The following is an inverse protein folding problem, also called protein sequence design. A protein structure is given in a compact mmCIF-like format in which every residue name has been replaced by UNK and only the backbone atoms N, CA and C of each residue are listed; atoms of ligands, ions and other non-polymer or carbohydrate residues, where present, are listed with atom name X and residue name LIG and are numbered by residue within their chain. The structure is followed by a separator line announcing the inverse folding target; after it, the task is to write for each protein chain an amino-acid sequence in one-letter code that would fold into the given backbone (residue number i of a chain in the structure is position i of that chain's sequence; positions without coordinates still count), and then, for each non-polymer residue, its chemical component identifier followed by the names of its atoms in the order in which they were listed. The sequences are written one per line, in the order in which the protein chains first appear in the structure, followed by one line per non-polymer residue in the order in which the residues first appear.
data_IF_910412433013
#
_entry.id   IF_910412433013
#
_cell.length_a   1.000
_cell.length_b   1.000
_cell.length_c   1.000
_cell.angle_alpha   90.00
_cell.angle_beta   90.00
_cell.angle_gamma   90.00
#
_symmetry.space_group_name_H-M   'P 1'
#
loop_
_entity.id
_entity.type
_entity.pdbx_description
1 polymer ?
#
# COMPACT_ATOMS: atom_id res chain seq x y z
N UNK A 1 9.16 29.30 -5.24
CA UNK A 1 9.02 30.20 -3.47
C UNK A 1 7.80 29.56 -2.93
N UNK A 2 8.25 29.01 -2.00
CA UNK A 2 7.26 28.48 -0.85
C UNK A 2 8.10 27.67 0.28
N UNK A 3 9.41 27.86 0.30
CA UNK A 3 10.59 28.06 1.50
C UNK A 3 10.37 29.14 2.36
N UNK A 4 9.75 30.10 2.15
CA UNK A 4 10.02 31.58 3.36
C UNK A 4 8.74 31.53 4.08
N UNK A 5 7.72 30.87 3.96
CA UNK A 5 6.67 30.88 4.86
C UNK A 5 6.62 29.34 6.39
N UNK A 6 8.20 28.74 5.88
CA UNK A 6 8.04 27.94 7.29
C UNK A 6 9.24 27.97 7.88
N UNK A 7 9.80 29.73 7.91
CA UNK A 7 10.69 30.05 9.12
C UNK A 7 9.91 31.02 9.99
N UNK A 8 8.93 31.53 9.79
CA UNK A 8 8.09 32.25 10.68
C UNK A 8 7.72 31.64 11.75
N UNK A 9 7.22 30.35 11.75
CA UNK A 9 6.42 29.46 12.85
C UNK A 9 7.21 28.90 14.01
N UNK A 10 8.58 28.85 13.78
CA UNK A 10 9.53 28.79 14.41
C UNK A 10 10.47 29.61 15.61
N UNK A 11 10.25 30.78 15.29
CA UNK A 11 11.17 31.73 15.35
C UNK A 11 10.39 32.74 16.78
N UNK A 12 8.96 32.77 17.11
CA UNK A 12 8.13 33.70 17.94
C UNK A 12 8.04 33.00 19.69
N UNK A 13 8.91 31.99 19.94
CA UNK A 13 8.95 31.39 21.41
C UNK A 13 10.05 31.26 22.23
N UNK A 14 11.03 32.44 21.71
CA UNK A 14 12.50 32.59 22.21
C UNK A 14 13.24 33.09 22.91
N UNK A 15 12.06 33.97 24.01
CA UNK A 15 12.82 35.28 24.03
C UNK A 15 11.96 35.07 25.83
N UNK A 16 11.33 34.24 26.72
CA UNK A 16 11.09 34.66 28.50
C UNK A 16 11.69 33.16 28.67
N UNK A 17 12.95 33.05 29.17
CA UNK A 17 14.12 32.57 29.86
C UNK A 17 13.61 31.19 30.49
N UNK A 18 14.51 30.07 30.08
CA UNK A 18 14.84 28.69 30.99
C UNK A 18 14.52 27.86 31.51
N UNK A 19 14.52 26.79 30.36
CA UNK A 19 14.46 24.95 30.60
C UNK A 19 13.05 24.56 30.52
N UNK A 20 12.05 24.72 29.22
CA UNK A 20 11.72 23.90 28.98
C UNK A 20 11.81 22.58 28.04
N UNK A 21 12.21 22.15 27.89
CA UNK A 21 12.67 20.18 27.62
C UNK A 21 12.32 20.77 25.88
N UNK A 22 13.54 20.82 25.04
CA UNK A 22 14.07 20.49 23.76
C UNK A 22 12.54 19.60 23.08
N UNK A 23 11.35 20.28 22.54
CA UNK A 23 10.65 19.87 22.12
C UNK A 23 10.93 20.11 20.58
N UNK A 24 12.11 19.42 20.21
CA UNK A 24 13.20 19.32 18.67
C UNK A 24 11.93 18.36 18.44
N UNK A 25 10.90 18.86 17.68
CA UNK A 25 10.51 18.48 16.47
C UNK A 25 11.17 17.41 15.26
N UNK A 26 11.86 16.51 15.85
CA UNK A 26 12.91 15.67 14.57
C UNK A 26 11.42 15.50 13.58
N UNK A 27 11.73 16.73 12.34
CA UNK A 27 11.27 15.59 11.80
C UNK A 27 11.85 14.74 11.00
N UNK A 28 11.23 13.78 10.72
CA UNK A 28 11.88 12.12 10.43
C UNK A 28 12.57 12.91 9.46
N UNK A 29 13.78 12.76 9.32
CA UNK A 29 14.52 12.67 8.40
C UNK A 29 14.17 11.79 7.07
N UNK A 30 14.04 12.32 5.81
CA UNK A 30 14.37 11.47 4.69
C UNK A 30 15.43 10.07 5.49
N UNK A 31 15.15 9.04 6.09
CA UNK A 31 15.94 8.16 6.48
C UNK A 31 15.71 7.30 4.86
N UNK A 32 16.55 7.19 4.10
CA UNK A 32 17.00 6.57 3.04
C UNK A 32 16.37 5.35 3.71
N UNK A 33 15.19 4.55 3.20
CA UNK A 33 14.81 3.36 3.93
C UNK A 33 15.34 2.59 3.02
N UNK A 34 16.02 1.65 3.73
CA UNK A 34 16.99 0.55 2.64
C UNK A 34 15.92 -0.18 1.91
N UNK A 35 15.98 -0.45 0.41
CA UNK A 35 15.25 -0.86 -0.78
C UNK A 35 15.53 -2.23 -0.31
N UNK A 36 14.54 -3.31 -1.18
CA UNK A 36 14.52 -4.58 -1.18
C UNK A 36 14.81 -5.56 -1.94
N UNK A 37 15.76 -6.66 -2.07
CA UNK A 37 16.08 -7.65 -2.52
C UNK A 37 14.52 -8.50 -2.77
N UNK A 38 14.48 -8.94 -4.01
CA UNK A 38 13.54 -10.26 -4.16
C UNK A 38 14.38 -11.26 -5.52
N UNK A 39 14.98 -11.85 -4.83
CA UNK A 39 15.76 -12.84 -5.97
C UNK A 39 17.09 -12.13 -6.69
N UNK A 40 16.96 -11.90 -7.89
CA UNK A 40 18.15 -10.90 -8.32
C UNK A 40 17.55 -9.55 -8.57
N UNK A 41 16.29 -9.13 -8.44
CA UNK A 41 15.88 -7.70 -8.73
C UNK A 41 15.66 -7.32 -6.90
N UNK A 42 16.12 -5.73 -7.03
CA UNK A 42 15.99 -5.25 -6.50
C UNK A 42 14.83 -4.14 -6.89
N UNK A 43 14.21 -3.80 -5.64
CA UNK A 43 12.78 -2.89 -5.30
C UNK A 43 12.71 -1.47 -4.58
N UNK A 44 12.89 -0.64 -4.99
CA UNK A 44 12.99 0.57 -4.36
C UNK A 44 12.16 0.57 -2.74
N UNK A 45 12.66 1.40 -1.81
CA UNK A 45 11.53 1.62 -0.77
C UNK A 45 9.95 1.68 -0.62
N UNK A 46 8.86 1.04 -0.09
CA UNK A 46 8.04 1.22 -0.17
C UNK A 46 7.28 0.84 -1.79
N UNK A 47 8.04 -0.03 -2.86
CA UNK A 47 7.93 -0.45 -3.37
C UNK A 47 7.00 -1.62 -3.98
N UNK A 48 5.79 -1.70 -4.51
CA UNK A 48 4.98 -2.92 -4.40
C UNK A 48 4.85 -3.57 -6.20
N UNK A 49 4.60 -5.05 -5.71
CA UNK A 49 4.84 -5.46 -6.96
C UNK A 49 3.90 -6.88 -6.68
N UNK A 50 3.82 -7.68 -7.79
CA UNK A 50 2.66 -8.94 -8.03
C UNK A 50 3.72 -10.43 -8.44
N UNK A 51 4.59 -10.45 -7.67
CA UNK A 51 5.58 -11.80 -8.06
C UNK A 51 4.81 -12.91 -8.98
N UNK A 52 3.11 -13.23 -8.53
CA UNK A 52 2.06 -14.12 -8.79
C UNK A 52 1.06 -13.35 -9.07
N UNK A 53 0.09 -13.87 -9.69
CA UNK A 53 -1.12 -12.75 -9.90
C UNK A 53 -2.13 -12.84 -8.83
N UNK A 54 -1.51 -14.16 -7.52
CA UNK A 54 -2.47 -14.12 -6.52
C UNK A 54 -1.53 -14.09 -5.20
N UNK A 55 -0.39 -13.02 -5.73
CA UNK A 55 0.51 -12.42 -4.27
C UNK A 55 0.80 -11.06 -4.90
N UNK A 56 1.08 -10.53 -3.28
CA UNK A 56 1.08 -9.29 -3.52
C UNK A 56 1.92 -9.22 -2.71
N UNK A 57 3.29 -8.32 -3.29
CA UNK A 57 4.60 -7.99 -2.20
C UNK A 57 4.57 -6.56 -1.90
N UNK A 58 5.00 -6.03 -1.20
CA UNK A 58 5.47 -4.76 -0.41
C UNK A 58 6.84 -4.68 0.13
N UNK A 59 7.98 -3.80 0.28
CA UNK A 59 8.71 -3.47 0.31
C UNK A 59 8.45 -2.49 1.95
N UNK A 60 8.27 -3.07 2.94
CA UNK A 60 8.38 -2.32 3.65
C UNK A 60 10.05 -2.17 4.81
N UNK A 61 10.42 -1.33 4.97
CA UNK A 61 12.22 -1.03 4.91
C UNK A 61 12.90 -1.71 5.02
N UNK A 62 13.08 -2.21 4.08
CA UNK A 62 13.90 -3.41 3.82
C UNK A 62 13.67 -5.23 3.98
N UNK A 63 12.17 -5.45 4.48
CA UNK A 63 11.65 -6.41 4.60
C UNK A 63 10.75 -6.43 3.33
N UNK A 64 11.13 -7.56 2.74
CA UNK A 64 9.73 -8.04 2.17
C UNK A 64 8.34 -8.27 2.73
N UNK A 65 7.51 -7.95 2.40
CA UNK A 65 5.76 -8.40 3.37
C UNK A 65 5.67 -8.97 2.27
N UNK A 66 4.63 -9.80 1.82
CA UNK A 66 3.45 -10.61 1.33
C UNK A 66 2.53 -11.22 1.56
N UNK A 67 1.58 -10.84 0.79
CA UNK A 67 0.20 -11.48 1.29
C UNK A 67 -0.33 -12.37 -0.08
N UNK A 68 -1.49 -13.59 0.26
CA UNK A 68 -1.71 -13.82 -0.94
C UNK A 68 -3.44 -13.54 -0.88
N UNK A 69 -3.95 -13.23 -2.38
CA UNK A 69 -5.46 -12.86 -2.40
C UNK A 69 -6.11 -14.00 -2.44
N UNK A 70 -7.10 -13.82 -1.76
CA UNK A 70 -8.47 -14.74 -1.25
C UNK A 70 -9.47 -13.96 -2.31
N UNK A 71 -9.67 -15.10 -3.48
CA UNK A 71 -11.10 -15.10 -4.42
C UNK A 71 -12.63 -14.92 -4.01
N UNK A 72 -13.53 -14.37 -3.85
CA UNK A 72 -14.92 -14.29 -3.86
C UNK A 72 -15.25 -15.78 -4.12
N UNK A 73 -16.38 -16.89 -3.99
CA UNK A 73 -16.88 -17.33 -4.63
C UNK A 73 -18.21 -16.87 -5.65
N UNK A 74 -17.85 -17.38 -7.10
CA UNK A 74 -19.41 -17.10 -7.81
C UNK A 74 -20.15 -18.12 -7.31
N UNK A 75 -21.09 -17.57 -6.72
CA UNK A 75 -22.40 -18.20 -6.32
C UNK A 75 -23.36 -18.11 -7.34
N UNK A 76 -23.96 -19.11 -8.05
CA UNK A 76 -24.73 -19.31 -8.91
C UNK A 76 -23.85 -18.99 -10.51
N UNK A 77 -22.93 -19.10 -10.60
CA UNK A 77 -22.29 -19.02 -11.61
C UNK A 77 -22.20 -20.37 -12.59
N UNK A 78 -23.04 -20.01 -13.47
CA UNK A 78 -22.81 -22.17 -14.80
C UNK A 78 -21.33 -21.27 -15.65
N UNK A 79 -20.55 -20.34 -15.64
CA UNK A 79 -19.46 -20.22 -16.72
C UNK A 79 -18.72 -19.31 -16.10
N UNK A 80 -17.64 -19.98 -15.63
CA UNK A 80 -16.13 -18.46 -15.20
C UNK A 80 -15.14 -18.96 -16.00
N UNK A 81 -14.33 -17.57 -16.12
CA UNK A 81 -12.83 -17.74 -16.94
C UNK A 81 -11.72 -16.93 -15.55
N UNK A 82 -10.46 -17.50 -15.89
CA UNK A 82 -9.87 -16.90 -15.47
C UNK A 82 -8.93 -16.20 -16.46
N UNK A 83 -9.00 -14.47 -16.42
CA UNK A 83 -8.19 -14.09 -17.33
C UNK A 83 -6.81 -13.76 -17.21
N UNK A 84 -5.87 -13.69 -18.10
CA UNK A 84 -4.66 -13.93 -18.06
C UNK A 84 -4.36 -12.89 -17.87
N UNK A 85 -2.97 -13.17 -16.82
CA UNK A 85 -2.78 -12.70 -15.17
C UNK A 85 -3.29 -12.17 -14.33
N UNK A 86 -4.25 -12.15 -14.46
CA UNK A 86 -5.53 -12.05 -13.08
C UNK A 86 -5.48 -13.40 -12.36
N UNK A 87 -6.07 -12.85 -11.15
CA UNK A 87 -5.73 -13.77 -9.52
C UNK A 87 -6.86 -14.67 -9.78
N UNK A 88 -8.39 -13.90 -9.60
CA UNK A 88 -9.56 -14.46 -9.28
C UNK A 88 -10.53 -14.78 -10.84
N UNK A 89 -11.34 -15.63 -10.83
CA UNK A 89 -12.38 -16.12 -11.72
C UNK A 89 -13.48 -14.93 -11.43
N UNK A 90 -13.73 -14.07 -12.99
CA UNK A 90 -14.93 -13.90 -13.64
C UNK A 90 -16.06 -14.53 -14.00
N UNK A 91 -17.22 -14.12 -13.58
CA UNK A 91 -18.55 -14.69 -14.06
C UNK A 91 -18.73 -14.37 -15.65
N UNK A 92 -18.63 -15.38 -16.58
CA UNK A 92 -19.31 -14.78 -17.72
C UNK A 92 -20.87 -15.13 -17.83
N UNK A 93 -21.35 -16.34 -17.35
CA UNK A 93 -22.78 -16.17 -17.13
C UNK A 93 -23.19 -17.10 -15.84
N UNK A 94 -24.66 -16.27 -15.45
CA UNK A 94 -24.65 -16.15 -14.53
C UNK A 94 -26.39 -16.98 -14.60
N UNK A 95 -26.55 -18.20 -13.53
CA UNK A 95 -27.90 -18.96 -13.50
C UNK A 95 -28.83 -18.09 -13.91
N UNK A 96 -30.08 -18.05 -14.96
CA UNK A 96 -31.02 -17.50 -15.19
C UNK A 96 -31.98 -17.57 -13.56
N UNK A 97 -31.80 -17.05 -12.91
CA UNK A 97 -33.12 -17.76 -11.74
C UNK A 97 -34.70 -18.02 -13.00
N UNK A 98 -34.88 -18.71 -12.77
CA UNK A 98 -36.20 -19.48 -13.07
C UNK A 98 -37.53 -19.03 -12.18
N UNK A 99 -38.08 -17.54 -12.72
CA UNK A 99 -38.55 -16.69 -11.97
C UNK A 99 -39.76 -17.29 -11.35
N UNK A 100 -39.50 -17.54 -9.66
CA UNK A 100 -40.19 -17.81 -8.96
C UNK A 100 -41.37 -16.70 -8.78
N UNK A 101 -42.74 -16.52 -9.71
CA UNK A 101 -43.98 -15.47 -9.08
C UNK A 101 -44.56 -16.46 -8.57
N UNK A 102 -44.21 -15.87 -6.94
CA UNK A 102 -45.47 -16.65 -5.87
C UNK A 102 -46.59 -15.83 -5.98
#
# INVERSE_FOLDING_TARGET
MAEARAFRTCVCLALLSTQVLWVTCKKASPESQPGCKDGDVTHEPNAIWKPEPCRLCVCDKGSIVCEDIHCEELKGCEHFTVPEGECCPVCERFASARGQIV
#
